data_IF_749481266248
#
_entry.id   IF_749481266248
#
_cell.length_a   1.000
_cell.length_b   1.000
_cell.length_c   1.000
_cell.angle_alpha   90.00
_cell.angle_beta   90.00
_cell.angle_gamma   90.00
#
_symmetry.space_group_name_H-M   'P 1'
#
loop_
_entity.id
_entity.type
_entity.pdbx_description
1 polymer ?
#
# COMPACT_ATOMS: atom_id res chain seq x y z
N UNK A 1 1.21 -34.68 7.59
CA UNK A 1 1.41 -33.37 8.18
C UNK A 1 1.04 -32.40 7.56
N UNK A 2 0.31 -31.01 7.79
CA UNK A 2 -0.15 -29.49 7.46
C UNK A 2 0.75 -29.30 6.30
N UNK A 3 -0.18 -29.11 5.15
CA UNK A 3 0.79 -28.26 3.92
C UNK A 3 1.20 -26.83 4.55
N UNK A 4 0.43 -26.56 5.30
CA UNK A 4 -0.05 -24.51 5.84
C UNK A 4 1.59 -24.43 6.08
N UNK A 5 2.71 -24.98 7.11
CA UNK A 5 3.69 -24.57 7.45
C UNK A 5 4.69 -25.61 6.62
N UNK A 6 4.43 -25.51 5.48
CA UNK A 6 5.53 -26.12 4.21
C UNK A 6 6.02 -24.80 3.55
N UNK A 7 7.60 -24.83 2.69
CA UNK A 7 7.91 -23.68 1.84
C UNK A 7 6.51 -24.00 1.22
N UNK A 8 6.89 -22.35 0.10
CA UNK A 8 6.10 -22.38 -1.25
C UNK A 8 7.19 -21.44 -1.99
N UNK A 9 7.24 -22.19 -3.05
CA UNK A 9 8.51 -21.38 -3.83
C UNK A 9 7.64 -20.49 -4.97
N UNK A 10 8.14 -19.09 -5.23
CA UNK A 10 7.26 -18.65 -6.50
C UNK A 10 8.63 -17.96 -6.95
N UNK A 11 8.83 -18.22 -8.23
CA UNK A 11 10.21 -18.07 -9.39
C UNK A 11 11.64 -18.17 -8.08
N UNK A 12 11.90 -16.89 -8.14
CA UNK A 12 13.11 -16.89 -7.32
C UNK A 12 12.78 -16.56 -5.66
N UNK A 13 11.73 -16.63 -5.21
CA UNK A 13 11.42 -15.94 -3.84
C UNK A 13 11.05 -17.61 -3.22
N UNK A 14 11.50 -17.87 -2.04
CA UNK A 14 10.58 -19.11 -1.58
C UNK A 14 10.74 -18.19 0.28
N UNK A 15 9.08 -18.82 0.53
CA UNK A 15 7.90 -18.14 1.26
C UNK A 15 8.59 -19.45 2.62
N UNK A 16 8.51 -19.02 3.65
CA UNK A 16 9.00 -20.45 4.30
C UNK A 16 8.05 -21.43 5.08
N UNK A 17 7.01 -20.70 4.90
CA UNK A 17 5.36 -21.07 4.82
C UNK A 17 4.53 -20.55 3.93
N UNK A 18 2.93 -21.32 4.38
CA UNK A 18 1.91 -20.69 3.40
C UNK A 18 1.14 -19.84 3.82
N UNK A 19 1.53 -19.22 5.01
CA UNK A 19 0.66 -17.31 5.81
C UNK A 19 1.08 -16.49 5.20
N UNK A 20 0.22 -16.03 4.80
CA UNK A 20 0.33 -14.58 4.14
C UNK A 20 -0.48 -13.64 4.77
N UNK A 21 0.00 -12.41 4.97
CA UNK A 21 -0.53 -11.12 5.89
C UNK A 21 -1.06 -10.54 4.58
N UNK A 22 -2.12 -10.43 4.15
CA UNK A 22 -2.76 -9.64 3.05
C UNK A 22 -2.63 -8.19 3.68
N UNK A 23 -2.54 -7.49 2.20
CA UNK A 23 -2.74 -5.71 2.33
C UNK A 23 -3.81 -5.20 3.23
N UNK A 24 -4.34 -4.69 4.31
CA UNK A 24 -5.02 -4.31 4.70
C UNK A 24 -4.71 -2.68 5.16
N UNK A 25 -5.15 -1.78 4.44
CA UNK A 25 -5.32 0.20 5.03
C UNK A 25 -5.01 0.14 6.80
N UNK A 26 -4.05 0.98 7.16
CA UNK A 26 -4.28 0.77 8.35
C UNK A 26 -4.41 2.20 8.87
N UNK A 27 -4.53 3.42 7.97
CA UNK A 27 -4.31 5.00 7.87
C UNK A 27 -3.91 5.44 9.08
N UNK A 28 -2.52 5.61 8.78
CA UNK A 28 -1.23 5.76 10.14
C UNK A 28 -0.67 6.81 9.58
N UNK A 29 -0.84 7.31 8.43
CA UNK A 29 0.13 8.32 8.16
C UNK A 29 -0.15 9.54 8.65
N UNK A 30 -0.20 9.77 9.57
CA UNK A 30 -1.06 11.01 10.19
C UNK A 30 -0.67 12.44 10.18
N UNK A 31 0.43 12.72 9.04
CA UNK A 31 1.05 14.02 8.81
C UNK A 31 0.72 13.78 7.36
N UNK A 32 -0.03 13.09 6.65
CA UNK A 32 -1.02 12.82 5.55
C UNK A 32 0.17 13.09 3.78
N UNK A 33 1.21 12.58 4.31
CA UNK A 33 2.34 12.83 3.53
C UNK A 33 2.84 11.84 2.85
N UNK A 34 2.05 10.41 2.96
CA UNK A 34 2.47 9.20 2.64
C UNK A 34 3.27 8.44 3.00
N UNK A 35 4.03 9.22 3.72
CA UNK A 35 5.49 8.70 4.76
C UNK A 35 5.39 7.46 5.63
N UNK A 36 5.82 6.45 5.30
CA UNK A 36 5.71 5.42 6.77
C UNK A 36 6.73 6.06 7.97
N UNK A 37 6.14 5.49 8.81
CA UNK A 37 7.00 5.77 10.37
C UNK A 37 6.98 4.67 10.96
N UNK A 38 7.36 4.98 11.94
CA UNK A 38 7.94 3.88 13.00
C UNK A 38 6.76 2.73 13.43
N UNK A 39 5.97 3.31 13.56
CA UNK A 39 4.27 2.41 13.77
C UNK A 39 4.31 1.59 12.91
N UNK A 40 4.39 1.44 11.51
CA UNK A 40 4.51 0.90 10.40
C UNK A 40 5.59 0.18 10.35
N UNK A 41 6.40 0.27 10.53
CA UNK A 41 8.13 -0.71 10.62
C UNK A 41 7.72 -1.93 11.55
N UNK A 42 7.19 -1.00 13.56
CA UNK A 42 6.42 -2.23 14.07
C UNK A 42 5.53 -2.89 14.21
N UNK A 43 4.60 -2.53 13.14
CA UNK A 43 3.57 -3.12 12.85
C UNK A 43 3.75 -4.37 11.78
N UNK A 44 4.50 -4.19 11.05
CA UNK A 44 5.04 -4.72 9.96
C UNK A 44 6.16 -6.07 10.56
N UNK A 45 7.26 -5.64 11.68
CA UNK A 45 7.94 -6.20 12.26
C UNK A 45 7.23 -7.23 13.27
N UNK A 46 6.08 -6.95 13.92
CA UNK A 46 6.00 -7.60 14.67
C UNK A 46 4.94 -8.97 14.09
N UNK A 47 4.57 -8.93 13.02
CA UNK A 47 3.69 -10.24 11.71
C UNK A 47 4.80 -10.97 11.63
N UNK A 48 5.70 -10.39 11.03
CA UNK A 48 6.96 -11.45 10.47
C UNK A 48 8.05 -11.97 11.98
N UNK A 49 7.91 -11.67 12.33
CA UNK A 49 8.50 -12.28 13.72
C UNK A 49 7.01 -13.34 14.93
N UNK A 50 5.88 -12.67 14.49
CA UNK A 50 4.83 -13.61 14.81
C UNK A 50 4.74 -15.16 13.71
N UNK A 51 5.30 -15.18 13.15
CA UNK A 51 5.37 -16.56 12.02
C UNK A 51 5.11 -16.05 10.14
N UNK A 52 4.50 -15.21 9.93
CA UNK A 52 4.02 -15.35 8.75
C UNK A 52 5.10 -15.46 7.36
N UNK A 53 5.05 -16.62 6.48
CA UNK A 53 5.96 -16.17 5.45
C UNK A 53 6.21 -15.51 4.64
N UNK A 54 4.64 -14.47 4.20
CA UNK A 54 4.85 -13.57 3.39
C UNK A 54 4.13 -12.25 3.93
N UNK A 55 4.39 -11.18 4.10
CA UNK A 55 3.71 -10.18 4.61
C UNK A 55 3.68 -8.95 2.99
N UNK A 56 2.32 -8.38 2.72
CA UNK A 56 1.90 -7.49 1.42
C UNK A 56 1.48 -6.23 2.13
N UNK A 57 2.35 -5.38 2.24
CA UNK A 57 2.27 -3.95 2.80
C UNK A 57 0.92 -3.25 2.22
N UNK A 58 0.15 -2.47 2.83
CA UNK A 58 -0.89 -2.16 2.57
C UNK A 58 -0.79 -1.15 1.81
N UNK A 59 -1.91 -0.71 1.23
CA UNK A 59 -2.46 -0.54 -0.22
C UNK A 59 -1.88 1.12 -0.04
N UNK A 60 -0.89 1.29 -1.15
CA UNK A 60 0.51 1.96 -1.39
C UNK A 60 -0.28 3.02 -2.54
N UNK A 61 -0.66 4.16 -2.47
CA UNK A 61 -1.21 4.72 -3.70
C UNK A 61 0.24 5.54 -4.81
N UNK A 62 0.35 5.31 -6.02
CA UNK A 62 1.45 5.41 -6.65
C UNK A 62 1.18 7.19 -7.11
N UNK A 63 0.03 7.40 -6.98
CA UNK A 63 0.36 8.84 -6.59
C UNK A 63 -0.49 9.92 -5.67
N UNK A 64 -0.41 11.36 -5.52
CA UNK A 64 -1.13 11.91 -3.79
C UNK A 64 -2.39 11.60 -4.39
N UNK A 65 -3.46 12.25 -5.51
CA UNK A 65 -4.70 11.80 -5.70
C UNK A 65 -5.19 10.37 -5.51
N UNK A 66 -4.03 9.59 -5.64
CA UNK A 66 -4.81 7.82 -5.45
C UNK A 66 -5.06 7.64 -4.60
N UNK A 67 -4.45 8.17 -3.16
CA UNK A 67 -5.17 7.80 -2.35
C UNK A 67 -6.37 6.80 -1.81
N UNK A 68 -6.79 6.37 -1.21
CA UNK A 68 -7.91 5.79 -0.77
C UNK A 68 -8.53 7.03 0.60
N UNK A 69 -7.46 7.04 1.52
CA UNK A 69 -7.36 8.07 2.67
C UNK A 69 -6.47 9.08 2.54
N UNK A 70 -6.42 9.90 2.94
CA UNK A 70 -5.15 11.22 3.26
C UNK A 70 -4.21 10.45 4.43
N UNK A 71 -4.67 9.41 5.12
CA UNK A 71 -3.82 8.84 6.36
C UNK A 71 -3.01 7.28 5.46
N UNK A 72 -3.43 7.13 4.07
CA UNK A 72 -2.57 5.80 3.25
C UNK A 72 -1.27 6.71 2.98
N UNK A 73 -0.40 5.18 2.42
CA UNK A 73 1.22 5.24 2.38
C UNK A 73 0.82 5.30 0.74
N UNK A 74 1.64 6.14 0.43
CA UNK A 74 2.59 6.67 -1.25
C UNK A 74 3.51 6.06 -1.15
N UNK A 75 4.08 6.09 -2.70
CA UNK A 75 5.22 5.72 -3.56
C UNK A 75 5.03 6.22 -4.70
N UNK A 76 4.83 7.72 -4.78
CA UNK A 76 5.19 8.69 -5.21
C UNK A 76 6.10 9.71 -5.69
N UNK A 77 6.64 9.78 -4.44
CA UNK A 77 8.02 10.78 -3.93
C UNK A 77 9.22 9.68 -3.69
N UNK A 78 10.28 10.22 -3.77
CA UNK A 78 11.95 9.88 -3.71
C UNK A 78 11.96 9.60 -2.01
N UNK A 79 11.28 10.59 -1.44
CA UNK A 79 11.25 10.71 0.13
C UNK A 79 10.41 9.73 0.69
N UNK A 80 9.86 8.85 0.29
CA UNK A 80 8.64 8.25 0.77
C UNK A 80 9.85 6.79 0.82
N UNK A 81 11.14 6.38 -0.08
CA UNK A 81 11.50 5.35 -0.50
C UNK A 81 12.36 4.49 0.72
N UNK A 82 12.85 5.45 1.58
CA UNK A 82 13.68 5.12 3.25
C UNK A 82 12.86 5.11 4.24
N UNK A 83 11.07 5.14 4.14
CA UNK A 83 10.79 4.47 5.20
C UNK A 83 10.20 2.89 4.12
N UNK A 84 9.89 2.92 3.53
CA UNK A 84 9.71 1.41 2.75
C UNK A 84 10.97 0.73 2.80
N UNK A 85 12.04 1.04 2.63
CA UNK A 85 13.18 0.31 3.16
C UNK A 85 13.17 -0.30 4.52
N UNK A 86 12.65 0.21 5.44
CA UNK A 86 12.91 0.23 6.81
C UNK A 86 11.76 -0.92 7.04
N UNK A 87 10.64 -1.21 6.25
CA UNK A 87 9.30 -1.69 6.46
C UNK A 87 10.54 -3.10 5.92
N UNK A 88 10.93 -3.02 4.64
CA UNK A 88 11.18 -4.44 4.24
C UNK A 88 12.34 -5.01 5.13
N UNK A 89 13.60 -4.20 5.48
CA UNK A 89 14.40 -5.07 6.18
C UNK A 89 13.71 -5.64 7.50
N UNK A 90 12.62 -4.96 8.41
CA UNK A 90 12.47 -5.37 9.53
C UNK A 90 11.19 -6.46 9.26
N UNK A 91 10.79 -6.36 7.86
CA UNK A 91 10.04 -7.98 7.36
C UNK A 91 11.22 -9.08 7.32
N UNK A 92 12.35 -8.44 6.64
CA UNK A 92 13.17 -9.88 6.31
C UNK A 92 13.93 -10.11 7.12
N UNK A 93 14.25 -9.07 7.99
CA UNK A 93 14.85 -9.48 9.88
C UNK A 93 13.89 -10.71 10.78
N UNK A 94 12.30 -10.76 10.57
CA UNK A 94 11.77 -11.72 10.77
C UNK A 94 11.05 -13.10 9.93
N UNK A 95 11.91 -13.22 9.24
CA UNK A 95 12.32 -14.32 8.14
C UNK A 95 11.42 -14.66 6.86
N UNK A 96 10.16 -13.13 6.87
CA UNK A 96 9.11 -12.96 6.14
C UNK A 96 9.59 -12.65 4.70
N UNK A 97 9.01 -13.10 3.69
CA UNK A 97 9.12 -11.95 2.57
C UNK A 97 8.16 -10.61 2.08
N UNK A 98 8.48 -10.00 1.59
CA UNK A 98 7.86 -8.21 1.58
C UNK A 98 7.40 -8.17 0.18
N UNK A 99 5.92 -7.97 0.39
CA UNK A 99 5.15 -7.43 -0.95
C UNK A 99 4.84 -6.11 -0.48
N UNK A 100 4.69 -4.88 -1.48
CA UNK A 100 3.53 -3.92 -1.52
C UNK A 100 2.44 -4.13 -2.42
N UNK A 101 1.32 -3.87 -1.95
CA UNK A 101 0.42 -3.67 -2.81
C UNK A 101 0.12 -1.80 -3.44
N UNK A 102 0.77 -1.66 -4.57
CA UNK A 102 0.60 -0.92 -5.10
C UNK A 102 -0.49 -0.57 -5.52
N UNK A 103 -1.61 0.85 -5.73
CA UNK A 103 -2.82 1.17 -5.85
C UNK A 103 -3.18 2.15 -6.61
N UNK A 104 -4.42 2.94 -7.30
CA UNK A 104 -5.42 4.21 -7.33
C UNK A 104 -6.32 3.96 -6.52
N UNK A 105 -6.80 4.66 -5.60
CA UNK A 105 -8.48 4.64 -5.44
C UNK A 105 -9.63 4.46 -5.91
N UNK A 106 -9.03 5.75 -7.72
CA UNK A 106 -9.49 5.82 -8.60
C UNK A 106 -11.14 6.18 -7.99
N UNK A 107 -12.27 6.26 -8.13
CA UNK A 107 -14.01 6.84 -7.61
C UNK A 107 -14.19 6.06 -6.44
N UNK A 108 -13.00 5.37 -5.38
CA UNK A 108 -13.10 5.02 -4.19
C UNK A 108 -11.73 6.10 -3.31
N UNK A 109 -11.45 6.96 -4.27
CA UNK A 109 -10.06 7.85 -3.31
C UNK A 109 -11.14 8.78 -2.40
N UNK A 110 -10.24 9.22 -1.19
CA UNK A 110 -10.54 10.17 -0.30
C UNK A 110 -11.72 9.93 0.61
N UNK A 111 -11.94 8.44 0.88
CA UNK A 111 -12.47 7.36 1.57
C UNK A 111 -11.99 8.39 2.93
N UNK A 112 -12.58 8.85 4.48
CA UNK A 112 -12.66 8.24 5.62
C UNK A 112 -12.03 7.46 6.17
N UNK A 113 -10.84 6.94 7.41
CA UNK A 113 -10.66 5.98 7.63
C UNK A 113 -11.90 5.34 8.58
N UNK A 114 -12.19 3.96 8.93
CA UNK A 114 -13.17 3.21 8.93
C UNK A 114 -13.21 3.64 10.64
N UNK A 115 -12.06 3.95 11.05
CA UNK A 115 -12.35 4.36 12.91
C UNK A 115 -12.87 5.83 12.72
N UNK A 116 -13.17 6.69 11.64
CA UNK A 116 -14.00 7.78 11.70
C UNK A 116 -15.43 7.74 11.36
N UNK A 117 -16.31 6.75 10.96
CA UNK A 117 -17.22 6.30 11.25
C UNK A 117 -17.59 6.34 9.63
N UNK A 118 -19.18 5.95 8.77
CA UNK A 118 -19.18 6.29 7.57
C UNK A 118 -19.69 7.51 7.14
N UNK A 119 -19.65 8.83 8.13
CA UNK A 119 -19.84 10.25 7.50
C UNK A 119 -19.07 10.83 8.10
N UNK A 120 -18.01 10.75 8.30
CA UNK A 120 -16.87 11.03 8.49
C UNK A 120 -16.48 11.91 7.37
N UNK A 121 -16.10 12.41 6.11
CA UNK A 121 -16.18 12.94 4.87
C UNK A 121 -15.85 13.97 5.52
N UNK A 122 -14.86 14.45 5.33
CA UNK A 122 -14.26 16.47 5.64
C UNK A 122 -15.53 16.90 5.05
N UNK A 123 -16.11 17.34 5.41
CA UNK A 123 -16.75 18.78 4.71
C UNK A 123 -17.82 18.83 3.37
N UNK A 124 -17.28 16.92 2.61
CA UNK A 124 -18.20 16.62 1.76
C UNK A 124 -17.44 17.34 0.39
N UNK A 125 -16.48 17.94 0.32
CA UNK A 125 -15.98 17.97 -0.63
C UNK A 125 -14.21 17.61 -0.72
N UNK A 126 -13.97 16.69 -1.78
CA UNK A 126 -12.78 16.26 -1.89
C UNK A 126 -11.32 16.78 -1.63
N UNK A 127 -9.92 16.53 -0.94
CA UNK A 127 -9.08 17.85 -1.16
C UNK A 127 -8.64 17.50 -2.61
N UNK A 128 -8.74 16.40 -3.40
CA UNK A 128 -8.26 16.41 -4.44
C UNK A 128 -9.23 15.76 -5.83
N UNK A 129 -9.09 15.67 -7.22
CA UNK A 129 -9.89 15.48 -7.93
C UNK A 129 -10.05 13.99 -7.92
N UNK A 130 -10.88 13.40 -7.84
CA UNK A 130 -11.26 11.88 -8.30
C UNK A 130 -11.20 11.85 -9.33
N UNK A 131 -9.91 11.06 -10.08
CA UNK A 131 -10.12 10.45 -11.11
C UNK A 131 -10.37 8.87 -11.39
N UNK A 132 -10.82 8.27 -12.71
CA UNK A 132 -11.21 7.27 -12.55
C UNK A 132 -11.32 6.72 -14.44
N UNK A 133 -11.37 5.29 -14.54
CA UNK A 133 -11.57 4.98 -15.99
C UNK A 133 -13.06 5.58 -16.32
N UNK A 134 -14.36 5.54 -15.94
CA UNK A 134 -15.34 6.31 -16.27
C UNK A 134 -15.98 7.37 -14.94
N UNK A 135 -16.30 8.58 -15.50
CA UNK A 135 -16.97 9.33 -14.47
C UNK A 135 -19.11 8.67 -14.16
N UNK A 136 -18.58 7.25 -13.50
CA UNK A 136 -19.59 7.28 -12.77
C UNK A 136 -18.96 6.29 -11.28
N UNK A 137 -19.86 7.40 -9.96
CA UNK A 137 -19.62 7.99 -8.97
C UNK A 137 -20.13 6.08 -8.44
N UNK A 138 -18.90 6.10 -7.21
CA UNK A 138 -19.20 4.76 -6.18
C UNK A 138 -21.02 5.70 -5.32
N UNK A 139 -21.19 4.43 -5.28
CA UNK A 139 -22.61 4.49 -4.03
C UNK A 139 -21.88 5.70 -2.84
N UNK A 140 -22.92 7.15 -2.97
CA UNK A 140 -22.77 7.85 -1.97
C UNK A 140 -21.71 8.94 -1.70
N UNK A 141 -20.67 8.51 -3.41
CA UNK A 141 -19.33 9.14 -3.16
C UNK A 141 -19.61 10.31 -4.74
N UNK A 142 -18.61 11.63 -4.74
CA UNK A 142 -18.79 12.55 -5.98
C UNK A 142 -18.42 11.61 -7.01
N UNK A 143 -19.03 12.36 -8.02
CA UNK A 143 -18.60 11.36 -9.42
C UNK A 143 -17.50 11.84 -9.95
N UNK A 144 -16.15 11.03 -10.15
CA UNK A 144 -15.13 11.15 -10.69
C UNK A 144 -14.89 11.94 -12.18
N UNK A 145 -13.60 12.54 -12.10
CA UNK A 145 -13.24 12.70 -13.59
C UNK A 145 -13.05 11.90 -14.42
N UNK A 146 -13.27 11.76 -15.69
CA UNK A 146 -13.16 10.26 -16.93
C UNK A 146 -11.74 10.63 -17.40
N UNK A 147 -10.81 9.65 -16.78
CA UNK A 147 -9.05 9.91 -17.60
C UNK A 147 -9.44 9.91 -19.55
N UNK A 148 -9.27 10.55 -19.81
CA UNK A 148 -9.07 10.67 -21.36
C UNK A 148 -7.35 10.26 -21.60
N UNK A 149 -6.75 9.59 -22.53
CA UNK A 149 -5.64 8.87 -22.92
C UNK A 149 -4.75 9.53 -22.51
N UNK A 150 -4.35 11.27 -22.47
CA UNK A 150 -3.32 12.02 -21.58
C UNK A 150 -3.52 11.77 -20.16
N UNK A 151 -4.16 11.73 -19.52
CA UNK A 151 -4.61 11.71 -18.35
C UNK A 151 -4.21 9.89 -17.79
N UNK A 152 -4.23 9.07 -18.64
CA UNK A 152 -3.57 7.58 -18.60
C UNK A 152 -2.10 7.51 -18.77
N UNK A 153 -1.97 8.56 -19.45
CA UNK A 153 -0.56 8.44 -19.56
C UNK A 153 0.29 9.34 -18.60
N UNK A 154 -0.07 10.06 -18.39
CA UNK A 154 0.49 10.67 -16.70
C UNK A 154 0.05 10.03 -15.88
N UNK A 155 -0.77 9.48 -15.44
CA UNK A 155 -0.45 8.28 -14.51
C UNK A 155 0.13 7.14 -14.90
N UNK A 156 0.83 6.69 -15.80
CA UNK A 156 1.60 6.14 -16.24
C UNK A 156 3.19 6.02 -16.19
N UNK A 157 2.87 7.56 -16.61
CA UNK A 157 4.67 8.15 -16.66
C UNK A 157 4.82 8.86 -14.93
N UNK A 158 3.51 8.50 -14.22
CA UNK A 158 4.24 9.17 -12.70
C UNK A 158 5.13 7.88 -12.22
N UNK A 159 6.36 8.13 -11.91
CA UNK A 159 7.08 7.25 -11.54
C UNK A 159 6.77 6.40 -10.44
N UNK A 160 6.50 5.91 -10.16
CA UNK A 160 6.32 4.98 -8.76
C UNK A 160 7.75 5.30 -8.27
N UNK A 161 8.20 5.86 -7.29
CA UNK A 161 9.65 5.86 -6.91
C UNK A 161 9.87 4.52 -6.66
N UNK A 162 11.59 4.83 -7.55
CA UNK A 162 11.84 3.01 -7.71
C UNK A 162 12.24 1.89 -6.65
N UNK A 163 10.83 0.92 -6.53
CA UNK A 163 11.25 0.04 -5.28
C UNK A 163 12.56 0.18 -4.74
N UNK A 164 12.55 -0.14 -3.42
CA UNK A 164 13.99 -0.28 -2.60
C UNK A 164 14.33 -1.33 -3.53
N UNK A 165 15.07 -1.80 -4.05
CA UNK A 165 15.98 -3.00 -4.31
C UNK A 165 15.63 -3.99 -3.16
N UNK A 166 14.78 -4.95 -3.35
CA UNK A 166 14.81 -5.84 -2.81
C UNK A 166 16.03 -6.63 -2.82
N UNK A 167 17.17 -6.99 -2.07
CA UNK A 167 18.11 -7.33 -1.56
C UNK A 167 17.24 -9.08 -1.09
N UNK A 168 17.37 -9.80 -2.55
CA UNK A 168 17.07 -11.18 -2.23
C UNK A 168 18.84 -11.66 -1.35
N UNK A 169 18.49 -11.22 0.15
CA UNK A 169 19.44 -11.87 0.71
C UNK A 169 19.27 -13.48 0.53
N UNK A 170 20.15 -14.28 -0.28
CA UNK A 170 20.25 -15.38 -0.33
C UNK A 170 20.32 -15.90 1.19
N UNK A 171 19.48 -17.05 1.50
CA UNK A 171 20.02 -17.36 3.07
C UNK A 171 21.24 -18.60 2.37
N UNK A 172 21.97 -18.36 3.15
CA UNK A 172 23.41 -18.96 3.51
C UNK A 172 22.86 -20.27 4.19
#
# INVERSE_FOLDING_TARGET
>A
MSSLFSPLSLRNATARNRLWLPPMCMYSVYAEDGRATDWHVQHYAARSSGGFGTIVVEATAVSPEGRLSPRDLGLWDGGQVAGFARIVEAIHAGGALAGVQLGHGGRKSEVNPASEGPDSRRGGKPEWDLLAPSAVAFPGMPTPEALDEAGIDRLRAAPPAPPPRAVARRAG
#
